data_IF_030195351543
#
_entry.id   IF_030195351543
#
_cell.length_a   1.000
_cell.length_b   1.000
_cell.length_c   1.000
_cell.angle_alpha   90.00
_cell.angle_beta   90.00
_cell.angle_gamma   90.00
#
_symmetry.space_group_name_H-M   'P 1'
#
loop_
_entity.id
_entity.type
_entity.pdbx_description
1 polymer ?
#
# COMPACT_ATOMS: atom_id res chain seq x y z
N UNK A 1 -0.96 24.68 42.66
CA UNK A 1 -0.50 23.82 42.01
C UNK A 1 -0.81 24.03 40.83
N UNK A 2 0.52 24.08 39.67
CA UNK A 2 0.79 24.15 38.40
C UNK A 2 0.52 22.49 37.66
N UNK A 3 -0.58 22.41 36.78
CA UNK A 3 0.08 20.53 36.70
C UNK A 3 1.07 20.97 35.89
N UNK A 4 1.86 19.88 35.74
CA UNK A 4 3.56 19.06 35.29
C UNK A 4 2.85 19.60 33.83
N UNK A 5 4.13 19.78 33.27
CA UNK A 5 3.71 19.55 31.88
C UNK A 5 4.16 17.91 30.95
N UNK A 6 3.16 17.61 29.78
CA UNK A 6 2.95 16.47 29.19
C UNK A 6 4.07 16.43 28.06
N UNK A 7 4.66 15.50 28.70
CA UNK A 7 6.20 14.81 27.87
C UNK A 7 5.95 14.91 26.04
N UNK A 8 7.04 16.11 25.77
CA UNK A 8 7.11 16.15 24.35
C UNK A 8 6.69 14.51 23.88
N UNK A 9 6.60 14.10 23.01
CA UNK A 9 6.68 13.07 21.96
C UNK A 9 7.41 12.93 21.63
N UNK A 10 8.84 12.22 22.28
CA UNK A 10 9.94 11.85 21.92
C UNK A 10 10.30 10.96 19.77
N UNK A 11 10.00 11.49 18.79
CA UNK A 11 10.05 10.74 17.75
C UNK A 11 11.42 9.98 17.52
N UNK A 12 12.63 10.15 17.98
CA UNK A 12 13.95 9.29 17.71
C UNK A 12 14.13 7.95 17.72
N UNK A 13 12.97 7.17 18.12
CA UNK A 13 13.29 5.60 18.28
C UNK A 13 12.21 5.18 16.67
N UNK A 14 13.31 5.32 16.07
CA UNK A 14 12.80 4.72 14.69
C UNK A 14 14.60 4.63 14.00
N UNK A 15 14.67 3.66 15.17
CA UNK A 15 16.01 2.77 14.22
C UNK A 15 15.92 1.05 14.88
N UNK A 16 14.77 0.45 14.34
CA UNK A 16 14.65 -0.79 14.11
C UNK A 16 13.66 -0.92 12.89
N UNK A 17 13.86 -2.25 11.78
CA UNK A 17 12.76 -3.03 11.04
C UNK A 17 12.90 -2.38 9.57
N UNK A 18 13.68 -1.49 8.85
CA UNK A 18 13.61 -1.40 7.57
C UNK A 18 15.02 -1.51 7.04
N UNK A 19 15.31 -2.36 7.54
CA UNK A 19 17.46 -2.28 6.67
C UNK A 19 17.03 -3.75 6.22
N UNK A 20 18.34 -3.99 5.00
CA UNK A 20 18.59 -3.03 3.65
C UNK A 20 18.42 -3.60 2.38
N UNK A 21 19.44 -2.79 1.76
CA UNK A 21 20.30 -3.08 0.86
C UNK A 21 20.94 -1.78 -0.30
N UNK A 22 21.68 -1.78 -0.05
CA UNK A 22 23.01 -0.61 -0.69
C UNK A 22 22.71 -1.27 -2.54
N UNK A 23 22.45 -0.49 -3.07
CA UNK A 23 23.05 -0.27 -4.74
C UNK A 23 23.23 1.00 -4.71
N UNK A 24 25.06 1.36 -6.07
CA UNK A 24 25.46 2.45 -6.36
C UNK A 24 25.04 3.38 -6.91
N UNK A 25 25.72 4.48 -6.84
CA UNK A 25 25.45 5.86 -7.57
C UNK A 25 25.72 5.29 -8.80
N UNK A 26 25.31 5.53 -10.58
CA UNK A 26 25.49 5.82 -11.49
C UNK A 26 24.22 6.23 -12.41
N UNK A 27 24.21 7.99 -12.80
CA UNK A 27 23.49 8.34 -14.59
C UNK A 27 22.33 9.05 -14.01
N UNK A 28 22.15 10.22 -13.81
CA UNK A 28 21.12 11.34 -13.69
C UNK A 28 20.99 11.39 -15.07
N UNK A 29 19.96 10.61 -15.55
CA UNK A 29 19.53 11.44 -17.10
C UNK A 29 17.38 11.18 -16.57
N UNK A 30 16.88 12.50 -16.52
CA UNK A 30 15.69 12.71 -16.88
C UNK A 30 15.04 11.82 -17.52
N UNK A 31 14.71 10.69 -17.57
CA UNK A 31 13.41 10.25 -18.15
C UNK A 31 12.29 10.35 -17.53
N UNK A 32 11.66 11.87 -18.05
CA UNK A 32 9.94 12.24 -17.78
C UNK A 32 9.84 10.91 -18.45
N UNK A 33 7.81 10.46 -18.06
CA UNK A 33 7.66 9.47 -18.27
C UNK A 33 6.84 10.02 -20.07
N UNK A 34 7.75 9.88 -21.41
CA UNK A 34 7.63 10.04 -22.37
C UNK A 34 6.91 8.68 -22.93
N UNK A 35 5.15 8.18 -22.17
CA UNK A 35 4.68 7.43 -23.32
C UNK A 35 3.23 7.36 -22.95
N UNK A 36 2.44 8.32 -22.32
CA UNK A 36 1.37 8.87 -22.51
C UNK A 36 1.65 10.05 -22.61
N UNK A 37 0.64 10.85 -23.38
CA UNK A 37 0.30 12.20 -23.85
C UNK A 37 0.05 12.81 -22.55
N UNK A 38 0.03 14.06 -22.00
CA UNK A 38 -0.25 14.63 -21.53
C UNK A 38 -2.14 14.62 -21.42
N UNK A 39 -2.57 13.75 -20.85
CA UNK A 39 -3.71 13.74 -20.79
C UNK A 39 -4.65 14.95 -19.70
N UNK A 40 -4.97 15.32 -20.85
CA UNK A 40 -5.88 16.79 -20.57
C UNK A 40 -6.83 15.91 -19.23
N UNK A 41 -6.48 16.49 -17.87
CA UNK A 41 -7.31 16.21 -16.82
C UNK A 41 -8.81 15.81 -17.36
N UNK A 42 -8.82 14.28 -17.23
CA UNK A 42 -9.93 13.64 -17.57
C UNK A 42 -10.85 14.35 -16.89
N UNK A 43 -12.00 14.67 -17.60
CA UNK A 43 -12.80 15.31 -17.16
C UNK A 43 -13.55 14.81 -16.17
N UNK A 44 -13.26 15.54 -14.78
CA UNK A 44 -14.21 14.79 -13.72
C UNK A 44 -15.49 15.04 -13.96
N UNK A 45 -16.81 13.97 -14.08
CA UNK A 45 -17.39 14.37 -14.38
C UNK A 45 -18.45 15.38 -13.21
N UNK A 46 -19.28 15.93 -13.67
CA UNK A 46 -19.98 16.98 -12.81
C UNK A 46 -20.79 16.99 -11.47
N UNK A 47 -21.19 15.35 -11.41
CA UNK A 47 -21.65 14.68 -11.05
C UNK A 47 -20.83 14.21 -9.76
N UNK A 48 -19.46 13.91 -9.78
CA UNK A 48 -18.53 13.33 -8.73
C UNK A 48 -17.96 14.68 -7.80
N UNK A 49 -18.26 16.20 -8.47
CA UNK A 49 -17.36 17.20 -7.71
C UNK A 49 -18.58 17.31 -6.28
N UNK A 50 -17.98 17.38 -4.93
CA UNK A 50 -18.62 17.52 -3.93
C UNK A 50 -18.80 15.92 -3.90
N UNK A 51 -19.01 14.44 -4.52
CA UNK A 51 -19.20 13.47 -4.14
C UNK A 51 -18.24 13.04 -2.83
N UNK A 52 -18.81 12.33 -1.70
CA UNK A 52 -18.11 11.87 -0.83
C UNK A 52 -17.40 10.40 -0.65
N UNK A 53 -17.37 9.61 -1.97
CA UNK A 53 -17.04 8.54 -2.42
C UNK A 53 -18.01 7.88 -1.68
N UNK A 54 -19.40 8.05 -1.13
CA UNK A 54 -20.06 6.72 -0.82
C UNK A 54 -19.87 6.65 0.81
N UNK A 55 -19.20 7.54 1.29
CA UNK A 55 -19.29 7.52 2.85
C UNK A 55 -20.64 7.97 3.80
N UNK A 56 -20.59 7.28 4.94
CA UNK A 56 -22.07 7.48 5.77
C UNK A 56 -21.77 8.04 6.97
N UNK A 57 -21.56 9.71 6.62
CA UNK A 57 -21.04 10.66 7.50
C UNK A 57 -22.78 11.27 7.45
N UNK A 58 -22.45 12.34 8.82
CA UNK A 58 -23.67 13.23 8.78
C UNK A 58 -23.79 14.64 7.56
N UNK A 59 -25.11 15.10 7.60
CA UNK A 59 -24.95 15.76 6.35
C UNK A 59 -24.60 16.80 6.26
N UNK A 60 -23.71 17.84 7.51
CA UNK A 60 -23.06 19.03 7.60
C UNK A 60 -22.25 18.68 6.72
N UNK A 61 -21.66 20.25 6.05
CA UNK A 61 -20.87 20.45 5.12
C UNK A 61 -20.21 21.42 5.26
N UNK A 62 -18.74 21.83 5.16
CA UNK A 62 -17.63 23.41 4.85
C UNK A 62 -17.36 22.97 3.87
N UNK A 63 -16.82 24.16 3.43
CA UNK A 63 -15.79 24.71 2.25
C UNK A 63 -14.91 24.67 2.80
N UNK A 64 -13.80 24.42 2.57
CA UNK A 64 -11.57 24.34 2.78
C UNK A 64 -11.94 26.10 2.37
N UNK A 65 -12.49 26.75 1.79
CA UNK A 65 -12.17 28.08 1.32
C UNK A 65 -13.18 29.08 2.04
N UNK A 66 -14.07 28.62 2.98
CA UNK A 66 -14.33 29.29 4.15
C UNK A 66 -13.69 29.52 5.32
N UNK A 67 -12.39 29.00 5.25
CA UNK A 67 -11.55 29.09 5.74
C UNK A 67 -10.37 29.32 5.56
N UNK A 68 -10.13 29.87 4.42
CA UNK A 68 -9.17 30.46 3.38
C UNK A 68 -8.60 29.77 2.43
N UNK A 69 -8.78 28.34 2.91
CA UNK A 69 -7.77 27.53 1.82
C UNK A 69 -8.55 27.40 0.53
N UNK A 70 -7.49 28.25 -0.35
CA UNK A 70 -7.80 28.38 -1.73
C UNK A 70 -6.88 28.06 -2.63
N UNK A 71 -6.90 27.14 -3.94
CA UNK A 71 -5.95 27.48 -4.78
C UNK A 71 -4.81 29.19 -4.80
N UNK A 72 -3.70 28.66 -4.60
CA UNK A 72 -2.85 29.72 -4.63
C UNK A 72 -2.63 30.49 -3.02
N UNK A 73 -3.15 30.06 -1.88
CA UNK A 73 -2.82 30.32 -0.57
C UNK A 73 -1.67 30.04 -0.38
N UNK A 74 -0.62 30.76 0.76
CA UNK A 74 0.28 30.28 1.23
C UNK A 74 0.17 28.80 1.96
N UNK A 75 1.38 28.50 1.92
CA UNK A 75 1.17 26.97 2.95
C UNK A 75 0.83 27.04 4.00
N UNK A 76 1.57 28.08 5.38
CA UNK A 76 0.86 28.27 6.02
C UNK A 76 -0.43 28.58 6.26
N UNK A 77 -1.22 29.26 5.32
CA UNK A 77 -2.82 29.09 5.40
C UNK A 77 -3.69 27.85 5.04
N UNK A 78 -3.03 27.55 4.21
CA UNK A 78 -3.45 25.65 3.93
C UNK A 78 -3.96 25.12 5.09
N UNK A 79 -2.56 24.97 5.54
CA UNK A 79 -2.41 24.17 6.96
C UNK A 79 -3.23 24.68 7.84
N UNK A 80 -3.37 25.96 8.30
CA UNK A 80 -4.45 26.79 9.19
C UNK A 80 -5.95 26.17 8.58
N UNK A 81 -6.05 26.55 7.26
CA UNK A 81 -7.38 26.17 6.98
C UNK A 81 -8.27 24.91 6.87
N UNK A 82 -7.25 23.44 6.75
CA UNK A 82 -7.43 22.02 7.22
C UNK A 82 -7.76 22.20 8.93
N UNK A 83 -7.25 22.57 9.28
CA UNK A 83 -6.99 22.33 10.86
C UNK A 83 -8.56 22.91 11.50
N UNK A 84 -8.85 24.43 10.47
CA UNK A 84 -10.27 24.88 11.37
C UNK A 84 -11.62 24.35 10.91
N UNK A 85 -11.10 23.52 9.45
CA UNK A 85 -12.41 23.28 8.71
C UNK A 85 -12.38 21.42 9.68
N UNK A 86 -11.70 21.06 9.90
CA UNK A 86 -11.63 19.78 10.50
C UNK A 86 -12.61 20.08 12.38
N UNK A 87 -11.92 21.33 12.77
CA UNK A 87 -12.44 21.53 14.07
C UNK A 87 -13.83 22.10 13.75
N UNK A 88 -14.26 22.75 12.87
CA UNK A 88 -15.72 23.06 12.32
C UNK A 88 -16.70 21.57 12.24
N UNK A 89 -16.31 20.67 11.49
CA UNK A 89 -16.94 19.38 11.28
C UNK A 89 -16.87 18.53 12.68
N UNK A 90 -15.78 18.89 13.68
CA UNK A 90 -15.82 17.86 14.93
C UNK A 90 -16.59 18.55 15.55
N UNK A 91 -16.66 19.88 16.07
CA UNK A 91 -18.51 20.82 16.71
C UNK A 91 -19.74 20.20 16.25
N UNK A 92 -19.86 19.55 14.91
CA UNK A 92 -20.56 19.13 14.31
C UNK A 92 -21.10 17.70 14.84
N UNK A 93 -20.24 17.30 15.00
CA UNK A 93 -19.90 15.51 15.27
C UNK A 93 -19.76 14.58 14.00
N UNK A 94 -18.71 15.45 12.99
CA UNK A 94 -18.96 14.84 11.66
C UNK A 94 -19.21 15.61 10.63
N UNK A 95 -19.28 14.66 9.35
CA UNK A 95 -19.67 15.73 7.81
C UNK A 95 -18.82 15.68 7.44
N UNK A 96 -19.15 16.66 5.93
CA UNK A 96 -18.18 16.42 4.47
C UNK A 96 -17.46 17.73 4.37
N UNK A 97 -15.70 17.62 4.56
CA UNK A 97 -15.12 18.88 4.12
C UNK A 97 -15.38 18.65 2.53
N UNK A 98 -15.62 19.88 1.79
CA UNK A 98 -15.64 20.25 0.49
C UNK A 98 -13.94 21.14 0.18
N UNK A 99 -13.14 20.80 -0.59
CA UNK A 99 -11.80 21.60 -0.65
C UNK A 99 -12.01 21.47 -2.53
N UNK A 100 -12.68 22.80 -2.87
CA UNK A 100 -12.79 23.10 -4.11
C UNK A 100 -11.68 23.08 -5.19
N UNK A 101 -11.79 22.71 -6.27
CA UNK A 101 -10.88 22.05 -7.22
C UNK A 101 -9.66 23.39 -7.56
N UNK A 102 -8.63 22.86 -7.86
CA UNK A 102 -7.32 23.18 -8.08
C UNK A 102 -6.11 23.34 -7.41
N UNK A 103 -4.92 23.45 -7.44
CA UNK A 103 -3.69 23.21 -7.05
C UNK A 103 -3.12 24.10 -5.75
N UNK A 104 -3.21 22.80 -4.95
CA UNK A 104 -2.91 23.52 -3.41
C UNK A 104 -1.47 23.25 -3.00
N UNK A 105 -0.57 23.98 -3.18
CA UNK A 105 0.81 23.92 -3.56
C UNK A 105 1.39 24.30 -1.38
N UNK A 106 2.12 23.01 -0.81
CA UNK A 106 2.27 23.18 0.32
C UNK A 106 4.09 23.59 0.15
N UNK A 107 4.69 23.80 -0.71
CA UNK A 107 5.67 24.29 -0.39
C UNK A 107 7.04 22.95 -0.56
N UNK A 108 8.54 23.28 0.08
CA UNK A 108 9.45 22.36 0.27
C UNK A 108 9.95 21.88 1.27
N UNK A 109 9.99 20.72 1.43
CA UNK A 109 10.10 19.68 2.21
C UNK A 109 11.60 18.95 2.28
N UNK A 110 11.90 19.44 3.97
CA UNK A 110 13.37 19.08 4.15
C UNK A 110 13.71 18.00 5.28
N UNK A 111 12.34 17.55 5.87
CA UNK A 111 12.20 17.10 7.03
C UNK A 111 11.26 16.03 6.84
N UNK A 112 11.40 14.76 7.77
CA UNK A 112 9.73 14.13 8.07
C UNK A 112 8.63 14.47 8.68
N UNK A 113 8.68 15.76 8.90
CA UNK A 113 7.05 16.17 9.67
C UNK A 113 5.89 15.63 8.70
N UNK A 114 5.11 15.82 9.11
CA UNK A 114 3.68 15.67 8.65
C UNK A 114 3.15 17.12 8.57
N UNK A 115 2.51 17.48 6.89
CA UNK A 115 2.29 19.10 6.60
C UNK A 115 1.01 19.33 7.02
N UNK A 116 -0.24 18.04 7.10
CA UNK A 116 -1.54 18.32 7.73
C UNK A 116 -1.57 17.45 8.80
N UNK A 117 -1.66 17.80 9.91
CA UNK A 117 -2.05 16.93 11.20
C UNK A 117 -3.99 16.74 11.62
N UNK A 118 -4.46 15.99 11.48
CA UNK A 118 -5.64 15.50 11.85
C UNK A 118 -5.73 14.94 13.61
N UNK A 119 -5.96 15.01 14.55
CA UNK A 119 -6.54 13.77 15.66
C UNK A 119 -7.69 13.54 16.49
N UNK A 120 -7.96 12.63 16.13
CA UNK A 120 -9.80 12.31 16.81
C UNK A 120 -10.64 12.39 15.81
N UNK A 121 -10.83 12.25 14.31
CA UNK A 121 -11.80 12.96 13.48
C UNK A 121 -12.82 11.34 13.42
N UNK A 122 -13.69 11.84 13.35
CA UNK A 122 -14.89 10.84 13.83
C UNK A 122 -16.04 11.20 12.73
N UNK A 123 -16.59 10.41 12.06
CA UNK A 123 -17.74 10.29 10.72
C UNK A 123 -17.48 11.56 9.50
N UNK A 124 -16.33 11.70 8.98
CA UNK A 124 -15.38 13.03 8.34
C UNK A 124 -15.46 12.10 6.72
N UNK A 125 -15.88 12.75 5.92
CA UNK A 125 -15.43 12.77 4.19
C UNK A 125 -14.92 14.32 4.19
N UNK A 126 -13.26 13.56 3.21
CA UNK A 126 -12.94 14.92 2.29
C UNK A 126 -13.35 14.84 0.32
N UNK A 127 -13.99 15.50 0.38
CA UNK A 127 -14.67 15.60 -0.99
C UNK A 127 -13.39 16.81 -1.78
N UNK A 128 -12.46 16.14 -2.40
CA UNK A 128 -11.22 16.64 -3.00
C UNK A 128 -11.65 16.41 -4.61
N UNK A 129 -12.18 16.20 -5.41
CA UNK A 129 -12.59 15.94 -6.66
C UNK A 129 -12.42 17.07 -7.22
N UNK A 130 -11.24 17.03 -8.27
CA UNK A 130 -10.30 18.79 -9.11
C UNK A 130 -9.42 19.22 -7.88
N UNK A 131 -9.27 18.85 -6.90
CA UNK A 131 -8.14 19.60 -5.99
C UNK A 131 -7.05 18.36 -6.19
N UNK A 132 -5.68 19.03 -6.54
CA UNK A 132 -4.42 18.87 -6.97
C UNK A 132 -3.56 18.96 -5.89
N UNK A 133 -3.46 18.35 -4.86
CA UNK A 133 -2.11 18.67 -3.76
C UNK A 133 -0.88 18.60 -3.34
N UNK A 134 0.38 19.27 -3.60
CA UNK A 134 1.16 19.35 -4.16
C UNK A 134 2.41 19.89 -2.79
N UNK A 135 3.49 18.96 -2.49
CA UNK A 135 4.37 19.32 -2.00
C UNK A 135 5.69 18.41 -2.30
N UNK A 136 6.76 19.57 -2.57
CA UNK A 136 8.22 19.67 -3.09
C UNK A 136 9.49 18.67 -2.12
N UNK A 137 9.78 17.50 -2.00
CA UNK A 137 10.80 17.00 -1.12
C UNK A 137 12.26 17.45 -1.58
N UNK A 138 12.92 18.43 -0.45
CA UNK A 138 14.31 18.66 -1.03
C UNK A 138 15.45 17.77 -0.42
N UNK A 139 15.08 16.58 0.18
CA UNK A 139 16.09 15.88 1.07
C UNK A 139 15.77 14.05 1.08
N UNK A 140 16.48 13.74 1.67
CA UNK A 140 16.16 11.74 1.73
C UNK A 140 15.24 12.11 3.15
N UNK A 141 14.08 12.82 3.12
CA UNK A 141 13.33 12.65 4.05
C UNK A 141 11.73 11.61 3.20
N UNK A 142 10.68 11.56 4.20
CA UNK A 142 9.67 11.29 3.87
C UNK A 142 8.23 12.03 4.62
N UNK A 143 8.14 12.79 4.71
CA UNK A 143 7.09 13.73 5.21
C UNK A 143 5.61 12.79 4.78
N UNK A 144 4.85 13.33 5.13
CA UNK A 144 3.43 12.62 5.25
C UNK A 144 2.25 14.16 4.82
N UNK A 145 1.52 14.02 3.86
CA UNK A 145 0.84 15.20 3.52
C UNK A 145 0.05 15.75 4.59
N UNK A 146 -0.98 14.45 4.83
CA UNK A 146 -2.14 14.47 5.45
C UNK A 146 -2.02 12.94 6.51
N UNK A 147 -1.76 13.54 7.75
CA UNK A 147 -1.10 12.22 8.51
C UNK A 147 -2.42 12.42 10.08
N UNK A 148 -2.98 11.36 9.98
CA UNK A 148 -4.35 11.34 10.71
C UNK A 148 -4.09 10.19 11.93
N UNK A 149 -4.55 10.87 13.31
CA UNK A 149 -4.43 9.64 14.45
C UNK A 149 -5.72 9.52 15.27
N UNK A 150 -5.91 8.62 15.53
CA UNK A 150 -7.03 8.04 16.41
C UNK A 150 -8.49 8.86 15.53
N UNK A 151 -8.75 8.31 14.78
CA UNK A 151 -9.66 8.28 13.60
C UNK A 151 -11.06 7.12 13.53
N UNK A 152 -12.15 7.83 13.26
CA UNK A 152 -13.40 6.56 12.99
C UNK A 152 -14.08 7.21 11.73
N UNK A 153 -14.24 5.79 10.65
CA UNK A 153 -15.02 6.42 9.74
C UNK A 153 -14.33 7.43 8.63
N UNK A 154 -13.35 7.78 8.23
CA UNK A 154 -12.45 8.62 7.64
C UNK A 154 -12.66 8.07 6.30
N UNK A 155 -12.67 9.22 5.41
CA UNK A 155 -12.71 9.07 3.87
C UNK A 155 -12.20 10.32 3.31
N UNK A 156 -11.27 9.81 2.40
CA UNK A 156 -10.79 10.79 1.67
C UNK A 156 -11.38 10.44 0.06
N UNK A 157 -11.78 11.08 -0.59
CA UNK A 157 -12.82 10.78 -1.88
C UNK A 157 -11.88 12.13 -3.24
N UNK A 158 -11.46 11.17 -4.01
CA UNK A 158 -11.45 12.06 -5.32
C UNK A 158 -9.85 12.86 -5.49
N UNK A 159 -8.89 12.96 -4.41
CA UNK A 159 -7.97 13.33 -4.53
C UNK A 159 -6.66 13.19 -5.68
N UNK A 160 -6.04 14.07 -5.58
CA UNK A 160 -4.49 14.08 -6.37
C UNK A 160 -3.25 14.37 -5.80
N UNK A 161 -2.74 13.50 -6.04
CA UNK A 161 -1.22 14.23 -5.12
C UNK A 161 0.05 13.94 -5.86
N UNK A 162 1.25 15.13 -5.83
CA UNK A 162 1.90 15.08 -6.74
C UNK A 162 3.18 15.52 -5.40
N UNK A 163 4.41 14.97 -5.90
CA UNK A 163 5.70 15.15 -5.24
C UNK A 163 6.67 15.82 -6.50
N UNK A 164 7.13 16.83 -6.91
CA UNK A 164 8.34 16.56 -8.23
C UNK A 164 9.89 16.71 -7.28
N UNK A 165 9.91 16.72 -6.69
CA UNK A 165 10.91 16.19 -5.76
C UNK A 165 11.59 14.66 -5.30
N UNK A 166 10.31 14.17 -5.64
CA UNK A 166 10.40 12.54 -5.75
C UNK A 166 11.66 11.72 -6.78
N UNK A 167 12.08 10.76 -5.85
CA UNK A 167 13.19 10.01 -7.08
C UNK A 167 13.31 8.47 -6.85
N UNK A 168 12.63 8.09 -7.78
CA UNK A 168 12.91 6.02 -6.95
C UNK A 168 14.08 5.87 -7.05
N UNK A 169 15.46 6.69 -7.02
CA UNK A 169 16.49 6.04 -7.32
C UNK A 169 17.10 6.62 -6.13
N UNK A 170 16.56 7.33 -5.24
CA UNK A 170 16.84 7.41 -3.45
C UNK A 170 16.22 7.04 -2.77
N UNK A 171 16.45 6.07 -1.99
CA UNK A 171 15.56 5.77 -1.12
C UNK A 171 14.96 6.15 0.19
N UNK A 172 13.77 5.91 0.54
CA UNK A 172 13.27 6.80 1.33
C UNK A 172 13.45 8.56 1.28
N UNK A 173 13.36 8.54 -0.52
CA UNK A 173 13.27 10.60 -0.54
C UNK A 173 11.71 10.56 -1.55
N UNK A 174 10.87 11.39 -0.83
CA UNK A 174 9.33 11.58 -1.06
C UNK A 174 8.16 11.55 -0.41
N UNK A 175 7.02 12.28 -0.41
CA UNK A 175 5.84 12.28 -0.12
C UNK A 175 5.24 11.21 0.08
N UNK A 176 4.78 10.28 1.37
CA UNK A 176 3.41 9.91 1.83
C UNK A 176 2.53 10.89 1.30
N UNK A 177 1.11 10.32 0.48
CA UNK A 177 0.32 11.19 0.36
C UNK A 177 -0.59 10.86 1.34
N UNK A 178 -0.70 10.02 2.48
CA UNK A 178 -1.36 9.87 3.46
C UNK A 178 -0.87 9.04 4.74
N UNK A 179 -1.08 9.42 5.70
CA UNK A 179 -0.07 8.53 6.43
C UNK A 179 -1.43 8.49 8.01
N UNK A 180 -1.65 7.24 8.25
CA UNK A 180 -2.71 6.82 9.92
C UNK A 180 -1.38 6.54 11.03
N UNK A 181 -1.95 6.92 12.05
CA UNK A 181 -1.83 6.12 13.37
C UNK A 181 -2.41 5.76 14.06
N UNK A 182 -2.36 4.88 15.07
CA UNK A 182 -3.45 4.66 16.87
C UNK A 182 -2.97 4.46 17.54
N UNK A 183 -3.34 5.51 18.36
CA UNK A 183 -2.79 5.32 20.05
C UNK A 183 -4.41 4.76 21.07
N UNK A 184 -5.15 5.07 19.57
CA UNK A 184 -6.67 4.36 20.38
C UNK A 184 -7.50 3.49 19.62
N UNK A 185 -8.08 2.65 19.77
CA UNK A 185 -8.92 2.03 18.82
C UNK A 185 -9.57 2.60 17.39
N UNK A 186 -8.88 2.38 16.19
CA UNK A 186 -9.26 3.07 15.17
C UNK A 186 -9.46 2.29 14.16
N UNK A 187 -10.66 2.58 13.04
CA UNK A 187 -11.08 2.39 12.40
C UNK A 187 -12.16 2.58 11.21
N UNK A 188 -12.44 2.36 9.90
CA UNK A 188 -13.23 2.92 8.56
C UNK A 188 -12.36 3.59 7.85
N UNK A 189 -11.24 3.48 7.50
CA UNK A 189 -10.42 4.37 6.84
C UNK A 189 -10.61 4.23 5.03
N UNK A 190 -10.40 5.24 4.71
CA UNK A 190 -10.87 4.91 3.34
C UNK A 190 -10.29 5.70 2.22
N UNK A 191 -9.51 5.14 1.21
CA UNK A 191 -9.09 6.25 0.07
C UNK A 191 -10.08 6.08 -1.05
N UNK A 192 -11.17 6.85 -1.87
CA UNK A 192 -11.66 6.31 -2.92
C UNK A 192 -11.30 7.48 -3.92
N UNK A 193 -10.83 6.83 -5.22
CA UNK A 193 -10.89 7.43 -6.48
C UNK A 193 -9.37 8.58 -6.34
N UNK A 194 -8.86 8.35 -5.89
CA UNK A 194 -7.27 8.66 -5.26
C UNK A 194 -6.50 8.42 -6.47
N UNK A 195 -5.58 9.76 -6.89
CA UNK A 195 -4.39 9.50 -8.00
C UNK A 195 -3.25 9.94 -7.19
N UNK A 196 -2.03 9.40 -7.17
CA UNK A 196 -0.17 9.79 -6.51
C UNK A 196 0.50 9.88 -7.90
N UNK A 197 1.01 10.56 -8.31
CA UNK A 197 2.13 11.34 -9.14
C UNK A 197 3.19 11.40 -8.65
N UNK A 198 4.52 10.62 -9.05
CA UNK A 198 6.10 11.01 -8.54
C UNK A 198 6.19 10.89 -6.72
N UNK A 199 5.54 10.00 -6.38
CA UNK A 199 5.49 9.76 -4.72
C UNK A 199 6.14 8.74 -4.06
N UNK A 200 6.27 8.68 -2.82
CA UNK A 200 7.14 7.97 -1.97
C UNK A 200 6.03 6.81 -2.02
N UNK A 201 4.60 7.31 -1.54
CA UNK A 201 3.77 6.18 -1.75
C UNK A 201 2.48 7.21 -1.49
N UNK A 202 1.51 6.29 -1.67
CA UNK A 202 0.05 6.93 -1.38
C UNK A 202 -0.47 6.80 -0.07
N UNK A 203 -0.24 5.55 0.30
CA UNK A 203 -0.51 5.27 2.00
C UNK A 203 0.50 4.15 2.67
N UNK A 204 0.38 4.98 4.12
CA UNK A 204 1.17 4.42 5.07
C UNK A 204 0.51 4.38 6.33
N UNK A 205 0.72 3.02 7.14
CA UNK A 205 0.50 3.00 8.32
C UNK A 205 1.51 3.11 9.26
N UNK A 206 1.61 3.82 10.36
CA UNK A 206 2.47 4.18 10.90
C UNK A 206 2.28 3.38 12.78
N UNK A 207 2.00 2.14 12.68
CA UNK A 207 1.64 1.54 14.10
C UNK A 207 3.10 0.47 13.82
N UNK A 208 3.41 0.06 14.95
CA UNK A 208 4.14 -1.08 15.08
C UNK A 208 3.38 -2.49 15.84
N UNK A 209 4.45 -3.30 16.07
CA UNK A 209 3.89 -4.53 16.57
C UNK A 209 3.13 -4.95 17.72
N UNK A 210 3.44 -4.00 18.91
CA UNK A 210 2.54 -3.55 20.14
C UNK A 210 1.23 -2.88 19.86
N UNK A 211 1.54 -1.79 18.54
CA UNK A 211 0.30 -1.28 18.79
C UNK A 211 -0.44 -1.77 17.71
N UNK A 212 -0.33 -3.40 16.81
CA UNK A 212 -0.71 -4.11 15.90
C UNK A 212 -2.78 -3.95 16.09
N UNK A 213 -2.94 -4.28 17.06
CA UNK A 213 -4.61 -4.52 17.95
C UNK A 213 -5.39 -2.72 17.18
N UNK A 214 -4.63 -1.78 17.33
CA UNK A 214 -5.61 -0.38 17.22
C UNK A 214 -5.91 -0.18 15.81
N UNK A 215 -5.74 -0.50 14.55
CA UNK A 215 -6.16 -0.14 13.78
C UNK A 215 -6.85 -1.40 12.92
N UNK A 216 -7.87 -1.10 12.18
CA UNK A 216 -8.81 -1.99 11.47
C UNK A 216 -9.77 -1.78 10.25
N UNK A 217 -10.16 -2.29 9.53
CA UNK A 217 -10.89 -1.95 8.24
C UNK A 217 -10.33 -0.61 7.84
N UNK A 218 -9.37 -0.91 6.59
CA UNK A 218 -8.88 -0.59 5.92
C UNK A 218 -9.48 -0.84 4.49
N UNK A 219 -9.92 0.53 3.62
CA UNK A 219 -10.12 0.27 2.14
C UNK A 219 -9.90 1.41 1.21
N UNK A 220 -8.52 0.66 0.44
CA UNK A 220 -7.65 1.93 0.02
C UNK A 220 -7.77 1.32 -1.43
N UNK A 221 -8.40 2.48 -2.47
CA UNK A 221 -8.34 2.41 -3.83
C UNK A 221 -7.52 3.79 -4.65
N UNK A 222 -6.72 3.82 -5.40
CA UNK A 222 -6.19 4.53 -6.73
C UNK A 222 -5.31 3.78 -7.66
N UNK A 223 -4.70 5.02 -8.28
CA UNK A 223 -4.26 5.04 -9.56
C UNK A 223 -2.64 6.08 -8.89
N UNK A 224 -1.80 4.80 -8.97
CA UNK A 224 -0.19 5.51 -8.89
C UNK A 224 0.49 5.82 -9.92
N UNK A 225 1.44 6.34 -10.49
CA UNK A 225 2.15 6.67 -11.49
C UNK A 225 3.23 7.02 -10.95
N UNK A 226 4.58 6.34 -11.00
CA UNK A 226 5.87 6.37 -10.66
C UNK A 226 6.17 6.95 -9.30
N UNK A 227 6.33 5.56 -8.32
CA UNK A 227 6.36 5.72 -7.10
C UNK A 227 7.25 4.34 -6.68
N UNK A 228 7.35 4.79 -5.16
CA UNK A 228 8.31 3.75 -4.86
C UNK A 228 7.63 2.80 -3.96
N UNK A 229 6.23 3.06 -3.31
CA UNK A 229 5.17 2.21 -2.52
C UNK A 229 3.66 2.48 -3.05
N UNK A 230 2.86 1.92 -3.05
CA UNK A 230 1.81 1.95 -3.21
C UNK A 230 0.81 2.11 -1.56
N UNK A 231 0.63 0.86 -1.12
CA UNK A 231 0.03 0.95 0.13
C UNK A 231 0.85 -0.22 1.21
N UNK A 232 1.31 0.74 2.17
CA UNK A 232 1.89 0.27 3.60
C UNK A 232 1.00 -0.07 4.47
N UNK A 233 0.40 -0.91 4.55
CA UNK A 233 -1.03 -1.39 5.47
C UNK A 233 0.39 -2.48 6.62
N UNK A 234 1.56 -2.13 7.57
CA UNK A 234 1.76 -2.54 8.34
C UNK A 234 0.98 -2.76 10.10
N UNK A 235 1.31 -4.06 10.76
CA UNK A 235 0.39 -3.96 12.05
C UNK A 235 -1.29 -3.24 12.30
N UNK A 236 -1.65 -4.25 11.10
CA UNK A 236 -3.11 -3.67 11.20
C UNK A 236 -3.67 -4.97 11.70
N UNK A 237 -5.40 -4.54 12.74
CA UNK A 237 -5.34 -5.88 13.30
C UNK A 237 -6.09 -6.67 12.10
N UNK A 238 -6.87 -6.22 11.13
CA UNK A 238 -8.01 -6.93 10.30
C UNK A 238 -8.25 -6.55 9.39
N UNK A 239 -8.64 -6.71 8.34
CA UNK A 239 -9.94 -6.33 7.37
C UNK A 239 -9.09 -4.88 6.24
N UNK A 240 -8.26 -5.59 5.84
CA UNK A 240 -7.54 -4.78 4.94
C UNK A 240 -8.38 -5.00 3.57
N UNK A 241 -8.59 -3.98 2.56
CA UNK A 241 -9.03 -3.73 1.29
C UNK A 241 -8.18 -2.81 0.27
N UNK A 242 -7.78 -3.44 -0.62
CA UNK A 242 -6.86 -2.88 -1.51
C UNK A 242 -7.29 -2.81 -2.57
N UNK A 243 -7.29 -1.85 -3.86
CA UNK A 243 -7.57 -1.89 -5.16
C UNK A 243 -6.59 -1.12 -5.76
N UNK A 244 -5.75 -0.99 -6.57
CA UNK A 244 -4.79 -0.10 -7.26
C UNK A 244 -4.57 -0.46 -8.44
N UNK A 245 -4.46 0.52 -9.34
CA UNK A 245 -4.04 0.50 -10.86
C UNK A 245 -2.33 1.06 -10.47
N UNK A 246 -1.50 0.31 -10.95
CA UNK A 246 -0.09 0.91 -11.00
C UNK A 246 0.78 0.70 -12.12
N UNK A 247 1.29 2.05 -12.55
CA UNK A 247 2.50 2.56 -13.82
C UNK A 247 3.83 2.80 -13.24
N UNK A 248 5.09 2.24 -13.35
CA UNK A 248 5.80 2.34 -12.61
C UNK A 248 6.07 2.27 -10.91
N UNK A 249 5.84 1.63 -10.45
CA UNK A 249 5.74 1.41 -8.91
C UNK A 249 6.46 0.03 -8.70
N UNK A 250 7.64 0.57 -7.67
CA UNK A 250 8.54 -0.06 -7.03
C UNK A 250 7.93 -1.74 -6.39
N UNK A 251 7.19 -1.30 -5.40
CA UNK A 251 6.17 -2.07 -4.18
C UNK A 251 4.65 -1.37 -4.25
N UNK A 252 3.92 -2.76 -4.98
CA UNK A 252 2.22 -1.92 -4.96
C UNK A 252 2.00 -1.69 -3.68
N UNK A 253 2.31 -3.11 -2.77
CA UNK A 253 1.64 -2.99 -2.00
C UNK A 253 2.85 -4.15 -0.69
N UNK A 254 2.70 -3.77 0.79
CA UNK A 254 3.68 -4.27 1.81
C UNK A 254 2.53 -4.33 3.32
N UNK A 255 2.99 -5.84 3.72
CA UNK A 255 2.13 -5.26 5.11
C UNK A 255 3.11 -6.31 6.06
N UNK A 256 2.71 -5.82 7.30
CA UNK A 256 3.84 -6.46 8.72
C UNK A 256 2.13 -7.56 9.14
N UNK A 257 2.34 -8.20 9.22
CA UNK A 257 1.31 -9.25 10.04
C UNK A 257 -0.30 -8.89 9.29
N UNK A 258 -0.28 -9.50 8.58
CA UNK A 258 -2.07 -9.07 7.52
C UNK A 258 -2.83 -10.14 8.05
N UNK A 259 -3.85 -9.71 8.67
CA UNK A 259 -5.09 -10.83 8.65
C UNK A 259 -6.35 -10.09 7.83
N UNK A 260 -7.13 -11.15 7.53
CA UNK A 260 -8.34 -10.65 6.81
C UNK A 260 -8.09 -9.91 5.78
N UNK A 261 -7.56 -9.77 4.19
CA UNK A 261 -7.99 -8.81 3.54
C UNK A 261 -7.47 -9.53 2.35
N UNK A 262 -7.90 -8.61 1.41
CA UNK A 262 -8.17 -8.72 0.11
C UNK A 262 -7.36 -7.52 -0.55
N UNK A 263 -6.53 -7.93 -1.58
CA UNK A 263 -5.61 -6.94 -2.44
C UNK A 263 -5.80 -7.54 -4.38
N UNK A 264 -5.93 -6.23 -4.54
CA UNK A 264 -6.52 -6.49 -6.15
C UNK A 264 -5.22 -5.40 -6.77
N UNK A 265 -4.68 -5.93 -7.38
CA UNK A 265 -3.29 -4.62 -8.10
C UNK A 265 -2.97 -4.96 -9.54
N UNK A 266 -3.63 -4.08 -10.22
CA UNK A 266 -3.13 -4.07 -11.80
C UNK A 266 -1.40 -3.26 -12.21
N UNK A 267 -0.97 -3.53 -12.49
CA UNK A 267 0.54 -3.21 -12.73
C UNK A 267 0.81 -3.17 -14.23
N UNK A 268 1.33 -2.21 -14.92
CA UNK A 268 2.48 -2.37 -15.69
C UNK A 268 3.62 -1.01 -15.58
N UNK A 269 4.94 -1.51 -15.74
CA UNK A 269 6.02 -1.66 -16.01
C UNK A 269 7.17 -0.98 -17.37
N UNK A 270 8.16 -0.34 -17.08
CA UNK A 270 9.04 0.36 -18.54
C UNK A 270 10.56 -0.22 -17.83
N UNK A 271 11.26 -0.90 -18.74
CA UNK A 271 12.51 -1.37 -18.79
C UNK A 271 13.90 -0.57 -17.41
N UNK A 272 13.53 0.89 -17.53
CA UNK A 272 14.40 2.10 -17.08
C UNK A 272 13.37 2.08 -15.36
N UNK A 273 12.79 1.44 -14.94
CA UNK A 273 12.36 1.52 -13.72
C UNK A 273 12.84 0.83 -12.51
N UNK A 274 12.95 1.36 -11.58
CA UNK A 274 14.28 0.46 -10.76
C UNK A 274 13.09 -0.79 -9.76
N UNK A 275 13.83 -1.65 -9.89
CA UNK A 275 12.65 -3.19 -9.54
C UNK A 275 12.71 -3.04 -8.04
N UNK A 276 12.43 -3.80 -7.14
CA UNK A 276 12.34 -4.62 -5.83
C UNK A 276 12.15 -5.56 -5.61
N UNK A 277 12.41 -6.03 -4.30
CA UNK A 277 12.08 -7.21 -4.32
C UNK A 277 11.38 -8.06 -4.49
N UNK A 278 10.01 -7.39 -4.34
CA UNK A 278 8.41 -7.78 -4.82
C UNK A 278 7.31 -6.76 -4.72
N UNK A 279 6.45 -7.46 -5.79
CA UNK A 279 5.51 -6.18 -6.53
C UNK A 279 4.46 -6.11 -4.85
N UNK A 280 4.27 -7.25 -4.57
CA UNK A 280 3.40 -7.28 -3.05
C UNK A 280 4.02 -8.32 -2.32
N UNK A 281 4.52 -7.90 -1.09
CA UNK A 281 5.13 -8.53 0.14
C UNK A 281 4.20 -8.29 1.04
N UNK A 282 3.88 -9.67 1.70
CA UNK A 282 3.56 -10.26 2.70
C UNK A 282 5.08 -10.56 4.14
N UNK A 283 4.46 -9.56 5.10
CA UNK A 283 5.55 -9.94 5.60
C UNK A 283 5.22 -10.47 7.54
N UNK A 284 6.08 -11.79 7.44
CA UNK A 284 5.82 -12.09 8.83
C UNK A 284 6.92 -12.03 9.55
N UNK A 285 7.42 -11.10 10.58
CA UNK A 285 8.10 -10.66 11.54
C UNK A 285 8.45 -12.07 12.71
N UNK A 286 7.53 -12.64 12.66
CA UNK A 286 7.73 -13.32 13.64
C UNK A 286 6.55 -13.54 14.17
N UNK A 287 6.23 -14.57 14.96
CA UNK A 287 4.84 -14.62 15.76
C UNK A 287 4.45 -13.33 16.82
N UNK A 288 5.54 -13.08 17.46
CA UNK A 288 5.36 -11.98 18.38
C UNK A 288 5.19 -10.41 17.85
N UNK A 289 5.43 -10.11 15.98
CA UNK A 289 5.30 -9.27 15.53
C UNK A 289 4.01 -9.45 15.23
N UNK A 290 3.58 -10.63 14.79
CA UNK A 290 1.97 -10.98 14.20
C UNK A 290 2.79 -12.08 12.60
N UNK A 291 1.24 -13.18 12.55
CA UNK A 291 1.23 -13.57 11.83
C UNK A 291 0.67 -13.03 10.51
N UNK A 292 0.93 -13.80 8.98
CA UNK A 292 -0.03 -13.64 7.95
C UNK A 292 -0.95 -14.60 8.00
N UNK A 293 -2.46 -14.12 7.83
CA UNK A 293 -3.68 -15.08 8.36
C UNK A 293 -4.68 -14.55 7.15
N UNK A 294 -5.05 -15.39 6.42
CA UNK A 294 -6.35 -15.43 5.52
C UNK A 294 -6.08 -13.88 4.94
N UNK A 295 -5.72 -14.37 3.70
CA UNK A 295 -4.85 -13.06 2.73
C UNK A 295 -5.77 -13.75 1.16
N UNK A 296 -6.23 -12.75 0.20
CA UNK A 296 -6.40 -12.97 -1.16
C UNK A 296 -5.98 -12.08 -1.38
N UNK A 297 -4.88 -12.61 -2.38
CA UNK A 297 -4.25 -11.68 -3.68
C UNK A 297 -4.71 -11.94 -5.78
N UNK A 298 -4.87 -10.85 -5.59
CA UNK A 298 -5.05 -11.03 -6.96
C UNK A 298 -4.04 -9.54 -7.94
N UNK A 299 -3.16 -10.19 -8.95
CA UNK A 299 -2.34 -9.36 -9.74
C UNK A 299 -2.59 -9.81 -10.99
N UNK A 300 -2.82 -8.27 -11.60
CA UNK A 300 -2.51 -8.51 -13.26
C UNK A 300 -1.31 -7.66 -13.70
N UNK A 301 -0.63 -8.47 -14.35
CA UNK A 301 0.88 -7.39 -14.61
C UNK A 301 1.37 -7.36 -16.04
N UNK A 302 1.92 -6.24 -16.64
CA UNK A 302 2.51 -6.57 -18.08
C UNK A 302 3.52 -5.44 -18.13
N UNK A 303 4.42 -5.59 -18.83
CA UNK A 303 5.57 -4.43 -19.32
C UNK A 303 6.67 -5.48 -18.69
N UNK A 304 7.89 -4.42 -18.43
CA UNK A 304 8.61 -4.66 -17.43
C UNK A 304 8.76 -5.58 -16.23
N UNK A 305 9.61 -6.67 -16.43
CA UNK A 305 9.47 -7.47 -15.30
C UNK A 305 10.70 -7.08 -14.34
N UNK A 306 10.36 -6.27 -13.56
CA UNK A 306 11.23 -5.14 -12.46
C UNK A 306 11.58 -5.59 -11.47
N UNK A 307 11.10 -7.04 -11.09
CA UNK A 307 10.21 -7.59 -9.53
C UNK A 307 11.21 -8.75 -9.36
N UNK A 308 11.79 -9.14 -8.17
CA UNK A 308 12.02 -10.53 -7.95
C UNK A 308 11.06 -11.23 -7.76
N UNK A 309 9.45 -11.21 -7.33
CA UNK A 309 9.16 -11.48 -7.21
C UNK A 309 7.69 -10.84 -7.60
N UNK A 310 6.39 -11.24 -8.08
CA UNK A 310 5.23 -10.82 -7.92
C UNK A 310 4.31 -10.53 -6.79
N UNK A 311 4.19 -11.99 -6.21
CA UNK A 311 3.97 -12.19 -4.52
C UNK A 311 4.97 -12.76 -3.81
N UNK A 312 5.39 -11.54 -3.22
CA UNK A 312 6.35 -12.15 -2.15
C UNK A 312 6.45 -12.48 -0.44
N UNK A 313 6.12 -14.13 -0.22
CA UNK A 313 5.82 -14.45 1.13
C UNK A 313 7.12 -14.52 1.55
N UNK A 314 7.09 -13.13 2.44
CA UNK A 314 8.13 -12.64 3.00
C UNK A 314 8.39 -12.86 4.96
N UNK A 315 9.13 -14.22 5.41
CA UNK A 315 9.81 -14.22 6.33
C UNK A 315 10.59 -13.08 6.88
N UNK A 316 10.76 -12.54 7.75
CA UNK A 316 11.94 -11.41 7.87
C UNK A 316 12.17 -11.58 9.44
N UNK A 317 13.41 -11.05 9.75
CA UNK A 317 13.45 -11.44 11.33
C UNK A 317 13.70 -12.48 12.09
N UNK A 318 14.43 -12.57 13.17
CA UNK A 318 15.46 -13.60 13.88
C UNK A 318 14.30 -14.11 14.52
N UNK A 319 13.50 -14.17 14.17
CA UNK A 319 12.19 -14.81 15.51
C UNK A 319 12.38 -16.52 15.05
N UNK A 320 11.98 -17.44 15.50
CA UNK A 320 12.02 -19.28 15.15
C UNK A 320 10.89 -19.27 14.51
N UNK A 321 9.85 -18.66 15.72
CA UNK A 321 8.39 -18.71 15.60
C UNK A 321 7.41 -18.13 14.49
N UNK A 322 6.76 -18.31 13.80
CA UNK A 322 6.10 -17.65 13.01
C UNK A 322 5.31 -18.28 11.66
N UNK A 323 3.58 -17.65 10.93
CA UNK A 323 3.34 -18.55 10.35
C UNK A 323 3.06 -17.68 9.13
N UNK A 324 2.99 -18.33 7.77
CA UNK A 324 1.94 -17.96 6.33
C UNK A 324 0.39 -18.75 6.78
N UNK A 325 -0.85 -18.62 6.91
CA UNK A 325 -1.88 -19.48 6.60
C UNK A 325 -2.96 -19.10 5.90
N UNK A 326 -3.47 -19.93 5.27
CA UNK A 326 -4.67 -19.80 4.60
C UNK A 326 -4.87 -18.42 3.49
N UNK A 327 -3.47 -18.48 2.28
CA UNK A 327 -3.68 -17.16 1.54
C UNK A 327 -4.22 -18.33 0.20
N UNK A 328 -4.71 -17.44 -0.65
CA UNK A 328 -4.89 -17.65 -2.24
C UNK A 328 -4.16 -16.17 -3.11
N UNK A 329 -3.16 -16.43 -3.61
CA UNK A 329 -2.76 -16.12 -4.57
C UNK A 329 -3.00 -15.97 -5.63
N UNK A 330 -3.46 -15.62 -6.45
CA UNK A 330 -3.71 -15.16 -8.49
C UNK A 330 -2.97 -14.30 -9.02
N UNK A 331 -1.93 -14.24 -9.71
CA UNK A 331 -1.51 -13.33 -10.91
C UNK A 331 -1.40 -14.11 -12.00
N UNK A 332 -1.59 -13.19 -12.72
CA UNK A 332 -2.06 -13.20 -14.14
C UNK A 332 -0.71 -12.07 -15.21
N UNK A 333 -0.26 -13.25 -15.71
CA UNK A 333 0.66 -11.98 -16.86
C UNK A 333 0.29 -11.92 -18.13
N UNK A 334 0.83 -10.67 -18.42
CA UNK A 334 0.94 -10.34 -20.05
C UNK A 334 2.32 -9.63 -20.69
N UNK A 335 2.47 -10.55 -21.80
CA UNK A 335 4.26 -9.87 -22.19
C UNK A 335 4.79 -9.70 -21.40
N UNK A 336 5.55 -10.30 -20.37
CA UNK A 336 6.41 -9.88 -19.41
C UNK A 336 7.66 -10.14 -20.06
N UNK A 337 8.31 -8.93 -19.66
CA UNK A 337 10.14 -9.25 -20.76
C UNK A 337 11.03 -9.81 -20.41
N UNK A 338 11.34 -9.85 -18.72
CA UNK A 338 12.31 -10.22 -18.01
C UNK A 338 11.98 -11.65 -17.50
N UNK A 339 12.51 -12.11 -16.34
CA UNK A 339 12.65 -13.53 -15.39
C UNK A 339 12.34 -13.03 -13.92
N UNK A 340 11.35 -12.33 -13.59
CA UNK A 340 10.98 -12.42 -12.35
C UNK A 340 10.35 -13.73 -12.23
N UNK A 341 10.32 -14.13 -10.45
CA UNK A 341 9.29 -14.73 -10.25
C UNK A 341 7.70 -14.89 -10.08
N UNK A 342 6.90 -15.78 -10.42
CA UNK A 342 5.67 -15.45 -9.74
C UNK A 342 5.01 -15.07 -8.25
N UNK A 343 5.76 -16.12 -7.28
CA UNK A 343 5.82 -16.36 -6.32
C UNK A 343 6.99 -16.89 -5.62
N UNK A 344 7.87 -15.91 -4.83
CA UNK A 344 8.66 -16.01 -3.95
C UNK A 344 8.47 -16.37 -2.71
N UNK A 345 9.38 -17.25 -2.24
CA UNK A 345 9.44 -17.62 -0.47
C UNK A 345 10.60 -17.72 -0.06
N UNK A 346 10.82 -16.11 0.93
CA UNK A 346 12.10 -16.84 1.16
C UNK A 346 11.98 -16.31 3.06
N UNK A 347 12.80 -16.54 4.12
CA UNK A 347 13.28 -16.31 5.36
C UNK A 347 14.50 -15.14 5.50
N UNK A 348 14.43 -14.17 5.73
CA UNK A 348 15.64 -13.21 5.83
C UNK A 348 16.03 -12.80 6.82
N UNK A 349 17.22 -12.78 7.49
CA UNK A 349 17.45 -12.28 9.00
C UNK A 349 18.68 -10.76 8.72
N UNK A 350 19.84 -11.60 8.40
CA UNK A 350 20.95 -10.77 7.83
C UNK A 350 21.00 -11.19 6.78
N UNK A 351 20.92 -12.37 5.98
CA UNK A 351 20.91 -12.65 4.58
C UNK A 351 19.46 -13.86 4.40
N UNK A 352 19.47 -13.89 3.12
CA UNK A 352 18.42 -15.11 2.93
C UNK A 352 19.01 -16.26 3.77
N UNK A 353 18.13 -17.34 4.20
CA UNK A 353 18.54 -18.77 5.02
C UNK A 353 18.19 -19.69 4.19
N UNK A 354 18.64 -20.28 3.79
CA UNK A 354 18.96 -21.92 3.07
C UNK A 354 17.16 -22.62 3.99
N UNK A 355 17.11 -22.71 4.90
CA UNK A 355 16.22 -23.10 6.14
C UNK A 355 15.56 -22.41 6.97
N UNK A 356 14.51 -22.74 7.52
CA UNK A 356 13.37 -21.93 8.40
C UNK A 356 12.71 -22.98 9.27
N UNK A 357 12.63 -22.86 9.85
CA UNK A 357 11.32 -23.48 10.91
C UNK A 357 9.76 -22.77 10.97
N UNK A 358 10.17 -21.53 9.90
CA UNK A 358 8.72 -21.21 10.11
C UNK A 358 7.80 -21.64 8.92
N UNK A 359 6.18 -21.38 9.65
CA UNK A 359 5.91 -22.11 8.47
C UNK A 359 4.75 -21.58 7.15
N UNK A 360 4.78 -22.29 6.10
CA UNK A 360 4.01 -22.00 5.18
C UNK A 360 2.77 -22.70 5.04
N UNK A 361 1.19 -22.33 5.28
CA UNK A 361 0.48 -23.65 5.66
C UNK A 361 -0.93 -23.14 4.57
N UNK A 362 -1.26 -24.16 4.30
CA UNK A 362 -2.85 -23.76 3.03
C UNK A 362 -2.78 -22.78 2.17
N UNK A 363 -1.52 -22.49 1.82
CA UNK A 363 -1.54 -21.31 0.24
C UNK A 363 -1.98 -22.02 -0.62
N UNK A 364 -2.27 -21.43 -1.83
CA UNK A 364 -2.88 -21.68 -2.97
C UNK A 364 -2.39 -20.58 -3.85
N UNK A 365 -1.26 -20.91 -5.24
CA UNK A 365 -0.90 -20.34 -5.93
C UNK A 365 -1.68 -20.40 -7.73
N UNK A 366 -2.19 -19.40 -7.76
CA UNK A 366 -3.25 -19.62 -9.00
C UNK A 366 -2.68 -18.87 -10.30
N UNK A 367 -2.92 -19.18 -11.33
CA UNK A 367 -2.37 -17.48 -12.32
C UNK A 367 -2.92 -18.29 -13.97
N UNK A 368 -2.19 -17.48 -14.60
CA UNK A 368 -2.10 -17.72 -16.27
C UNK A 368 -1.14 -16.57 -16.48
N UNK A 369 -0.38 -17.37 -17.69
CA UNK A 369 0.67 -16.53 -18.23
C UNK A 369 -0.06 -16.23 -19.60
N UNK A 370 0.14 -15.23 -20.50
CA UNK A 370 0.12 -14.98 -21.76
C UNK A 370 1.28 -13.93 -22.74
N UNK A 371 1.63 -14.43 -23.28
CA UNK A 371 2.70 -14.18 -24.45
C UNK A 371 4.22 -14.30 -23.82
N UNK A 372 5.02 -13.37 -24.32
CA UNK A 372 6.32 -13.82 -23.60
C UNK A 372 6.18 -13.38 -21.71
N UNK A 373 7.05 -14.32 -21.19
CA UNK A 373 7.40 -14.43 -20.06
C UNK A 373 8.87 -15.20 -19.79
N UNK A 374 10.23 -14.81 -19.54
CA UNK A 374 11.02 -15.66 -19.14
C UNK A 374 11.55 -15.95 -17.66
N UNK A 375 10.68 -15.38 -16.73
CA UNK A 375 10.55 -16.10 -15.24
C UNK A 375 10.53 -17.00 -14.48
N UNK A 376 10.23 -17.55 -13.10
CA UNK A 376 10.09 -18.44 -12.60
C UNK A 376 8.54 -18.87 -12.40
N UNK A 377 7.53 -19.76 -12.05
CA UNK A 377 6.43 -19.86 -11.65
C UNK A 377 6.82 -19.48 -9.94
N UNK A 378 7.62 -20.39 -9.25
CA UNK A 378 7.99 -20.46 -7.81
C UNK A 378 9.96 -20.42 -7.55
N UNK A 379 9.98 -20.07 -6.90
CA UNK A 379 11.17 -19.82 -6.13
C UNK A 379 10.79 -19.87 -4.10
N UNK A 380 12.18 -20.07 -4.11
CA UNK A 380 11.70 -20.91 -2.70
C UNK A 380 12.78 -21.04 -2.30
N UNK A 381 13.93 -20.18 -1.83
CA UNK A 381 15.25 -20.29 -1.18
C UNK A 381 15.54 -20.64 0.33
N UNK A 382 14.45 -20.90 0.74
CA UNK A 382 14.10 -20.87 2.43
C UNK A 382 13.24 -21.92 2.28
N UNK A 383 14.09 -23.43 2.55
CA UNK A 383 12.92 -24.42 2.58
C UNK A 383 12.74 -24.59 3.76
N UNK A 384 11.05 -24.47 4.61
CA UNK A 384 10.86 -24.61 5.86
C UNK A 384 11.06 -26.57 6.34
N UNK A 385 10.98 -26.47 7.68
CA UNK A 385 11.45 -27.82 8.01
C UNK A 385 10.05 -27.90 8.95
N UNK A 386 9.51 -27.23 9.39
CA UNK A 386 8.00 -27.31 10.03
C UNK A 386 6.87 -28.31 8.58
N UNK A 387 5.62 -28.84 8.92
CA UNK A 387 4.97 -29.08 8.17
C UNK A 387 3.74 -27.91 8.05
N UNK A 388 3.29 -28.21 6.48
CA UNK A 388 3.21 -27.18 5.70
C UNK A 388 2.39 -27.52 4.40
N UNK A 389 1.78 -26.53 3.64
CA UNK A 389 0.99 -27.09 2.42
C UNK A 389 0.94 -25.66 1.53
N UNK A 390 1.70 -26.08 0.33
CA UNK A 390 1.28 -24.95 -0.75
C UNK A 390 0.59 -25.91 -1.93
N UNK A 391 -0.33 -25.68 -2.40
CA UNK A 391 -1.48 -26.10 -3.73
C UNK A 391 -0.61 -24.86 -4.48
N UNK A 392 -0.36 -25.69 -5.89
CA UNK A 392 -0.12 -25.28 -7.33
C UNK A 392 -0.96 -25.86 -8.17
N UNK A 393 -1.50 -24.62 -8.68
CA UNK A 393 -2.69 -25.07 -9.74
C UNK A 393 -1.71 -25.83 -11.23
N UNK A 394 -2.94 -26.75 -11.49
CA UNK A 394 -2.39 -27.32 -12.39
C UNK A 394 -1.81 -26.80 -13.74
N UNK A 395 -2.06 -25.75 -13.96
CA UNK A 395 -1.26 -25.36 -15.63
C UNK A 395 -0.28 -24.75 -15.22
N UNK A 396 0.14 -24.17 -14.06
CA UNK A 396 1.29 -23.23 -13.35
C UNK A 396 2.53 -24.60 -12.79
N UNK A 397 1.54 -25.74 -12.65
CA UNK A 397 2.63 -26.84 -12.08
C UNK A 397 3.05 -27.34 -13.39
N UNK A 398 2.41 -27.42 -14.47
CA UNK A 398 3.35 -27.96 -15.72
C UNK A 398 4.37 -27.09 -15.94
N UNK A 399 4.31 -25.43 -15.77
CA UNK A 399 5.13 -24.75 -16.10
C UNK A 399 6.04 -25.13 -15.35
N UNK A 400 5.78 -25.27 -14.03
CA UNK A 400 6.93 -25.46 -12.93
C UNK A 400 7.91 -26.45 -12.51
N UNK A 401 9.19 -26.35 -12.31
CA UNK A 401 9.79 -27.77 -11.92
C UNK A 401 9.18 -28.28 -10.31
N UNK A 402 8.26 -28.80 -9.96
CA UNK A 402 7.81 -29.25 -8.71
C UNK A 402 8.51 -30.44 -8.58
N UNK A 403 9.98 -30.81 -9.10
CA UNK A 403 10.24 -32.14 -8.63
C UNK A 403 11.65 -31.24 -7.92
N UNK A 404 11.85 -30.02 -8.19
CA UNK A 404 13.31 -29.18 -7.35
C UNK A 404 12.40 -28.83 -6.47
N UNK A 405 10.91 -28.60 -6.06
CA UNK A 405 10.79 -28.08 -4.71
C UNK A 405 10.14 -29.00 -3.87
N UNK A 406 10.23 -28.41 -2.20
CA UNK A 406 9.89 -29.15 -1.39
C UNK A 406 8.84 -30.19 -1.46
N UNK A 407 8.62 -31.67 -0.47
CA UNK A 407 7.12 -31.75 -0.72
C UNK A 407 5.92 -31.19 -0.02
N UNK A 408 5.99 -30.17 0.31
CA UNK A 408 4.78 -29.45 0.84
C UNK A 408 4.35 -28.58 -0.63
N UNK A 409 5.09 -28.65 -1.23
CA UNK A 409 4.08 -28.14 -2.75
C UNK A 409 3.41 -29.14 -3.34
N UNK A 410 2.41 -29.04 -3.56
CA UNK A 410 1.70 -30.05 -4.38
C UNK A 410 0.72 -29.56 -5.39
N UNK A 411 0.12 -30.50 -6.54
CA UNK A 411 -0.25 -29.96 -7.23
C UNK A 411 -1.67 -30.33 -6.79
N UNK A 412 -2.60 -28.70 -6.31
CA UNK A 412 -3.86 -28.80 -6.22
C UNK A 412 -4.99 -29.80 -7.04
N UNK A 413 -5.63 -30.75 -7.65
CA UNK A 413 -6.91 -30.91 -8.12
C UNK A 413 -7.51 -30.07 -7.72
N UNK A 414 -8.35 -29.08 -8.93
CA UNK A 414 -9.52 -28.22 -9.22
C UNK A 414 -10.38 -29.05 -8.06
N UNK A 415 -10.95 -29.35 -6.12
CA UNK A 415 -11.92 -29.40 -6.30
C UNK A 415 -13.33 -28.32 -6.85
N UNK A 416 -14.12 -29.31 -7.83
CA UNK A 416 -15.03 -28.66 -8.36
C UNK A 416 -15.75 -28.40 -7.43
N UNK A 417 -16.35 -27.74 -7.22
CA UNK A 417 -17.31 -26.25 -5.99
C UNK A 417 -18.33 -27.45 -6.66
N UNK A 418 -18.99 -28.41 -5.12
CA UNK A 418 -20.10 -29.16 -5.44
C UNK A 418 -21.15 -28.72 -5.36
N UNK A 419 -21.47 -27.08 -5.72
CA UNK A 419 -22.57 -26.24 -5.84
C UNK A 419 -23.02 -26.06 -7.60
N UNK A 420 -22.28 -26.56 -7.98
CA UNK A 420 -21.99 -26.09 -9.73
C UNK A 420 -23.32 -27.58 -10.48
N UNK A 421 -23.05 -28.15 -9.55
CA UNK A 421 -23.97 -30.00 -10.39
C UNK A 421 -25.04 -30.03 -9.59
N UNK A 422 -25.81 -28.59 -8.68
CA UNK A 422 -27.66 -28.98 -8.74
C UNK A 422 -28.22 -27.96 -9.37
N UNK A 423 -27.92 -27.49 -10.51
CA UNK A 423 -28.77 -26.49 -11.37
C UNK A 423 -28.63 -27.31 -12.92
N UNK A 424 -28.82 -28.88 -12.99
CA UNK A 424 -29.24 -29.54 -14.43
C UNK A 424 -29.83 -30.76 -13.94
N UNK A 425 -30.21 -30.95 -12.89
CA UNK A 425 -31.11 -31.93 -12.87
C UNK A 425 -32.12 -31.51 -11.78
N UNK A 426 -33.37 -30.43 -11.77
CA UNK A 426 -34.58 -29.74 -11.08
C UNK A 426 -35.57 -29.14 -11.95
#
# INVERSE_FOLDING_TARGET
MSPAPQPAIDFRRRKLLLGGLTASVAGLLQLGCRGSKPELAEAIPAKDLGGNGGAAVPAHRVSLADFGGVPGASPSVLRQSFSKAFAALMQKGGGTLVVPPGLYDFGSYSESEYIVLARGLRDIAISAYGATFKANTTAKVMPHLFYFVDFHNLTIAGARFTDPGFTPWVDWKGMYCVGIQADNPSKGFRLVDCRAENVLGLFSTNNNAATRKLISDLDIQGEICGAYYGVGASYVREQVQVKLTCHNVRRAFIAYALKNADIDVTVSSTENWPGSNGLIALVCGGAGAGNVENVKVRVKASGAGIYSGYVHFYHQGPEAAGSMRNIDATINVVNVSDKPNLFLFDHETSRVQEKTTRVWENIALRGSISGRFAGRIISNPSVSTSPGSVYVDPKLAELADMSALPRYFGKKAVAVDAADLKSKDG
#
